data_IF_251165863299
#
_entry.id   IF_251165863299
#
_cell.length_a   1.000
_cell.length_b   1.000
_cell.length_c   1.000
_cell.angle_alpha   90.00
_cell.angle_beta   90.00
_cell.angle_gamma   90.00
#
_symmetry.space_group_name_H-M   'P 1'
#
loop_
_entity.id
_entity.type
_entity.pdbx_description
1 polymer ?
#
# COMPACT_ATOMS: atom_id res chain seq x y z
N UNK A 1 7.10 20.87 9.66
CA UNK A 1 7.58 20.44 8.18
C UNK A 1 8.26 19.25 8.02
N UNK A 2 9.40 18.99 8.82
CA UNK A 2 10.17 17.96 8.85
C UNK A 2 9.93 16.92 9.24
N UNK A 3 8.17 16.94 10.03
CA UNK A 3 8.05 15.17 10.47
C UNK A 3 6.86 14.93 9.26
N UNK A 4 6.37 15.61 8.72
CA UNK A 4 5.38 15.59 7.21
C UNK A 4 6.87 14.97 6.29
N UNK A 5 7.71 15.44 6.34
CA UNK A 5 8.86 15.20 5.17
C UNK A 5 9.04 13.83 5.29
N UNK A 6 9.27 13.17 6.47
CA UNK A 6 9.97 11.89 7.16
C UNK A 6 8.22 11.33 6.63
N UNK A 7 7.67 11.26 6.81
CA UNK A 7 6.33 10.21 6.88
C UNK A 7 6.09 9.89 5.54
N UNK A 8 5.75 11.22 4.26
CA UNK A 8 6.03 10.77 2.80
C UNK A 8 7.00 10.19 2.40
N UNK A 9 8.18 10.36 2.92
CA UNK A 9 9.14 9.80 2.48
C UNK A 9 9.17 8.51 3.09
N UNK A 10 8.91 8.37 4.02
CA UNK A 10 8.48 6.57 4.52
C UNK A 10 7.56 5.93 3.92
N UNK A 11 6.13 6.63 3.90
CA UNK A 11 4.89 6.03 2.86
C UNK A 11 5.41 5.57 1.56
N UNK A 12 6.12 6.30 0.94
CA UNK A 12 6.22 6.33 -0.67
C UNK A 12 7.42 5.13 -0.41
N UNK A 13 8.21 4.73 0.20
CA UNK A 13 9.09 3.55 0.00
C UNK A 13 8.09 2.24 0.61
N UNK A 14 7.61 2.63 2.31
CA UNK A 14 7.29 1.04 2.56
C UNK A 14 5.85 0.85 2.04
N UNK A 15 4.94 2.13 1.28
CA UNK A 15 3.75 1.39 0.38
C UNK A 15 4.52 0.41 -0.79
N UNK A 16 5.54 0.75 -1.58
CA UNK A 16 5.57 -0.35 -2.90
C UNK A 16 6.68 -1.62 -2.58
N UNK A 17 7.26 -1.62 -1.28
CA UNK A 17 7.80 -2.61 -0.26
C UNK A 17 6.64 -3.42 0.11
N UNK A 18 5.51 -3.02 0.68
CA UNK A 18 4.60 -3.74 1.68
C UNK A 18 3.84 -4.25 -0.09
N UNK A 19 3.38 -3.69 -0.79
CA UNK A 19 2.96 -3.96 -2.50
C UNK A 19 3.53 -5.32 -2.83
N UNK A 20 4.72 -5.00 -3.18
CA UNK A 20 6.09 -6.64 -3.82
C UNK A 20 5.43 -7.21 -2.69
N UNK A 21 5.95 -7.28 -1.25
CA UNK A 21 5.70 -8.56 -0.18
C UNK A 21 4.45 -8.71 -0.32
N UNK A 22 3.14 -8.23 -0.70
CA UNK A 22 1.94 -8.22 -0.62
C UNK A 22 1.94 -9.74 -1.91
N UNK A 23 2.14 -8.82 -2.93
CA UNK A 23 2.11 -9.81 -4.14
C UNK A 23 2.83 -11.20 -4.20
N UNK A 24 3.91 -11.50 -3.33
CA UNK A 24 4.48 -12.39 -3.19
C UNK A 24 4.11 -13.64 -2.53
N UNK A 25 3.20 -12.88 -1.41
CA UNK A 25 2.27 -13.76 -0.68
C UNK A 25 0.93 -14.22 -1.30
N UNK A 26 0.39 -13.54 -1.56
CA UNK A 26 -0.98 -13.69 -2.70
C UNK A 26 -0.27 -14.85 -3.93
N UNK A 27 0.74 -14.86 -4.84
CA UNK A 27 0.77 -15.42 -5.67
C UNK A 27 1.70 -17.23 -5.11
N UNK A 28 1.90 -17.15 -3.87
CA UNK A 28 2.60 -18.42 -3.46
C UNK A 28 1.32 -19.04 -2.54
N UNK A 29 0.36 -18.31 -2.31
CA UNK A 29 -0.68 -19.01 -1.60
C UNK A 29 -1.14 -20.42 -2.68
N UNK A 30 -1.08 -21.40 -1.73
CA UNK A 30 -2.04 -22.97 -2.43
C UNK A 30 -3.34 -23.11 -2.32
N UNK A 31 -3.93 -22.05 -1.20
CA UNK A 31 -5.09 -21.96 -1.11
C UNK A 31 -5.99 -21.70 -1.67
N UNK A 32 -5.60 -20.32 -2.52
CA UNK A 32 -6.12 -19.44 -3.41
C UNK A 32 -6.66 -19.63 -4.44
N UNK A 33 -7.14 -19.63 -5.07
CA UNK A 33 -8.01 -19.30 -6.68
C UNK A 33 -7.12 -18.28 -7.50
N UNK A 34 -7.20 -18.30 -8.17
CA UNK A 34 -6.22 -17.62 -9.23
C UNK A 34 -6.92 -15.88 -10.09
N UNK A 35 -8.15 -16.05 -9.68
CA UNK A 35 -9.40 -14.67 -9.80
C UNK A 35 -9.30 -14.25 -8.47
N UNK A 36 -9.74 -14.84 -7.19
CA UNK A 36 -8.94 -14.02 -5.79
C UNK A 36 -7.75 -13.83 -6.04
N UNK A 37 -6.84 -14.12 -6.57
CA UNK A 37 -5.41 -13.37 -6.60
C UNK A 37 -5.03 -12.48 -7.47
N UNK A 38 -5.63 -12.20 -8.37
CA UNK A 38 -5.71 -11.12 -9.24
C UNK A 38 -6.56 -10.16 -8.70
N UNK A 39 -7.82 -10.30 -8.26
CA UNK A 39 -8.81 -9.26 -7.23
C UNK A 39 -7.57 -8.91 -6.19
N UNK A 40 -7.19 -9.31 -5.68
CA UNK A 40 -6.27 -9.07 -4.48
C UNK A 40 -4.82 -8.38 -4.66
N UNK A 41 -4.39 -8.21 -5.55
CA UNK A 41 -3.51 -7.66 -5.96
C UNK A 41 -4.11 -6.10 -6.66
N UNK A 42 -4.84 -6.06 -7.28
CA UNK A 42 -5.38 -5.12 -7.36
C UNK A 42 -5.84 -3.85 -6.39
N UNK A 43 -6.77 -4.60 -5.61
CA UNK A 43 -7.15 -3.95 -3.80
C UNK A 43 -5.45 -3.89 -3.46
N UNK A 44 -5.10 -4.55 -3.31
CA UNK A 44 -4.05 -3.75 -2.42
C UNK A 44 -2.61 -2.56 -3.45
N UNK A 45 -2.98 -2.61 -4.84
CA UNK A 45 -2.40 -1.48 -5.24
C UNK A 45 -2.77 0.11 -5.09
N UNK A 46 -4.10 -0.40 -5.19
CA UNK A 46 -5.22 1.22 -4.40
C UNK A 46 -5.27 1.41 -3.14
N UNK A 47 -5.14 0.06 -2.06
CA UNK A 47 -4.56 0.63 -1.20
C UNK A 47 -3.99 1.51 -0.52
N UNK A 48 -2.60 1.85 -1.59
CA UNK A 48 -1.42 2.51 -1.82
C UNK A 48 -1.61 3.86 -1.81
N UNK A 49 -3.17 4.62 -2.20
CA UNK A 49 -3.34 5.41 -2.31
C UNK A 49 -3.73 5.90 -0.51
N UNK A 50 -4.16 5.09 -0.20
CA UNK A 50 -4.31 5.38 1.36
C UNK A 50 -3.19 6.83 1.82
N UNK A 51 -1.77 6.88 1.82
CA UNK A 51 -1.15 7.55 1.96
C UNK A 51 -0.61 8.87 1.76
N UNK A 52 -1.79 8.94 0.66
CA UNK A 52 -2.02 10.38 -0.88
C UNK A 52 -3.04 10.52 0.17
N UNK A 53 -4.36 10.01 0.07
CA UNK A 53 -5.83 10.21 0.53
C UNK A 53 -5.36 11.01 2.23
N UNK A 54 -4.54 10.70 2.63
CA UNK A 54 -3.89 11.18 4.30
C UNK A 54 -3.60 12.96 3.93
N UNK A 55 -2.70 12.61 3.15
CA UNK A 55 -2.06 14.30 3.08
C UNK A 55 -3.29 15.28 2.42
N UNK A 56 -3.96 14.39 1.26
CA UNK A 56 -5.26 15.47 0.68
C UNK A 56 -6.18 16.24 1.29
N UNK A 57 -7.02 15.32 1.85
CA UNK A 57 -8.26 14.67 2.99
C UNK A 57 -7.88 14.40 4.11
N UNK A 58 -6.77 14.21 5.01
CA UNK A 58 -6.72 14.22 6.64
C UNK A 58 -5.79 15.69 6.40
N UNK A 59 -5.65 16.52 5.96
CA UNK A 59 -5.06 17.59 6.63
C UNK A 59 -3.34 17.48 6.69
N UNK A 60 -2.79 16.47 6.06
CA UNK A 60 -1.65 16.41 6.13
C UNK A 60 -0.70 16.04 6.92
N UNK A 61 -1.54 15.09 7.69
CA UNK A 61 -1.64 14.03 8.33
C UNK A 61 -1.33 12.51 8.19
N UNK A 62 -0.49 12.27 7.86
CA UNK A 62 -0.22 10.49 7.75
C UNK A 62 -0.26 10.00 9.46
N UNK A 63 -0.99 9.07 9.26
CA UNK A 63 -1.51 7.91 10.41
C UNK A 63 -0.44 8.57 11.95
#
# INVERSE_FOLDING_TARGET
>A
MIKFLVEVLLAIFLHPIAFVLAVVDIVNRKDMGGVAKVLWIIISFFWGIGPILYILLGGGKLW
#
